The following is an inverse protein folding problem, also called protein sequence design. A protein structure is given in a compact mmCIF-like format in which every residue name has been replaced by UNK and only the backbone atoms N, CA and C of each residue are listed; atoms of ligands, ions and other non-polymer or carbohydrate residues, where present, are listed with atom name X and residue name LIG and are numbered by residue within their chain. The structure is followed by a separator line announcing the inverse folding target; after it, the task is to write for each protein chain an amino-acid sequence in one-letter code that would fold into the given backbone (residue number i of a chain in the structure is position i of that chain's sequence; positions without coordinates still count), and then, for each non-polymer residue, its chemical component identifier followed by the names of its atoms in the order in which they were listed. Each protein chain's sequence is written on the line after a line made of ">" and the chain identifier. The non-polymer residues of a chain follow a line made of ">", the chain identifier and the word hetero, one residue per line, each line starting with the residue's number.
data_IF_762327351574
#
_entry.id   IF_762327351574
#
_cell.length_a   1.000
_cell.length_b   1.000
_cell.length_c   1.000
_cell.angle_alpha   90.00
_cell.angle_beta   90.00
_cell.angle_gamma   90.00
#
_symmetry.space_group_name_H-M   'P 1'
#
loop_
_entity.id
_entity.type
_entity.pdbx_description
1 polymer ?
#
# COMPACT_ATOMS: atom_id res chain seq x y z
N UNK A 1 55.78 -9.52 38.29
CA UNK A 1 56.45 -10.83 38.42
C UNK A 1 57.04 -10.79 37.07
N UNK A 2 58.45 -9.78 37.29
CA UNK A 2 59.87 -10.65 37.07
C UNK A 2 60.88 -11.15 35.75
N UNK A 3 61.49 -10.80 35.38
CA UNK A 3 62.94 -9.46 34.99
C UNK A 3 63.48 -10.64 34.27
N UNK A 4 64.11 -9.42 33.73
CA UNK A 4 65.34 -9.48 32.73
C UNK A 4 66.44 -10.08 33.59
N UNK A 5 67.21 -10.72 32.98
CA UNK A 5 68.75 -9.87 32.56
C UNK A 5 69.50 -10.27 31.45
N UNK A 6 70.33 -8.84 31.07
CA UNK A 6 71.60 -8.82 30.16
C UNK A 6 72.76 -9.87 31.20
N UNK A 7 73.77 -10.18 30.35
CA UNK A 7 74.92 -9.39 29.67
C UNK A 7 76.04 -9.55 28.77
N UNK A 8 76.13 -8.45 28.47
CA UNK A 8 77.51 -7.86 27.91
C UNK A 8 78.89 -9.24 27.65
N UNK A 9 79.36 -8.75 26.23
CA UNK A 9 81.10 -8.29 26.32
C UNK A 9 81.50 -7.47 25.48
N UNK A 10 82.44 -6.68 25.46
CA UNK A 10 83.13 -5.96 25.02
C UNK A 10 84.61 -7.48 23.87
N UNK A 11 84.30 -6.50 22.91
CA UNK A 11 86.22 -6.46 22.77
C UNK A 11 86.39 -5.05 20.94
N UNK A 12 87.18 -4.99 21.36
CA UNK A 12 88.10 -4.11 21.10
C UNK A 12 88.61 -4.49 19.80
N UNK A 13 88.69 -3.47 18.49
CA UNK A 13 89.99 -3.32 17.39
C UNK A 13 89.49 -1.94 17.07
N UNK A 14 90.68 -1.11 16.70
CA UNK A 14 91.21 -0.12 16.30
C UNK A 14 90.80 0.11 14.78
N UNK A 15 91.38 1.78 14.09
CA UNK A 15 90.80 1.93 13.16
C UNK A 15 91.63 2.10 12.10
N UNK A 16 91.33 1.65 10.57
CA UNK A 16 91.86 1.84 9.56
C UNK A 16 91.39 2.89 8.82
N UNK A 17 92.59 3.78 7.89
CA UNK A 17 92.22 4.30 7.13
C UNK A 17 91.34 5.09 6.55
N UNK A 18 90.46 6.64 6.35
CA UNK A 18 89.68 6.64 5.15
C UNK A 18 90.04 6.75 3.80
N UNK A 19 89.50 5.97 2.86
CA UNK A 19 89.55 6.24 1.62
C UNK A 19 88.16 7.00 1.01
N UNK A 20 88.43 8.18 0.69
CA UNK A 20 87.35 9.49 0.25
C UNK A 20 87.28 8.95 -1.02
N UNK A 21 85.53 8.78 -0.84
CA UNK A 21 85.21 8.85 -2.80
C UNK A 21 84.82 9.90 -2.76
N UNK A 22 85.41 10.92 -2.70
CA UNK A 22 85.10 12.37 -4.30
C UNK A 22 85.48 11.89 -5.13
N UNK A 23 84.42 11.16 -6.27
CA UNK A 23 84.32 10.90 -7.41
C UNK A 23 82.96 10.56 -7.91
N UNK A 24 82.19 10.91 -8.78
CA UNK A 24 81.44 10.91 -9.39
C UNK A 24 79.71 11.25 -9.01
N UNK A 25 80.00 12.64 -8.79
CA UNK A 25 78.26 13.78 -9.25
C UNK A 25 78.83 13.90 -10.52
N UNK A 26 78.33 13.15 -11.27
CA UNK A 26 77.83 13.60 -13.01
C UNK A 26 76.59 14.34 -12.30
N UNK A 27 76.73 15.54 -12.43
CA UNK A 27 75.99 16.73 -12.08
C UNK A 27 75.48 16.26 -13.69
N UNK A 28 74.03 15.75 -13.70
CA UNK A 28 72.83 15.46 -14.64
C UNK A 28 72.48 16.77 -15.14
N UNK A 29 73.06 17.28 -16.37
CA UNK A 29 72.86 18.30 -17.21
C UNK A 29 71.48 18.92 -16.83
N UNK A 30 71.53 20.29 -17.01
CA UNK A 30 69.94 21.03 -16.71
C UNK A 30 69.20 20.37 -17.23
N UNK A 31 68.74 20.04 -18.29
CA UNK A 31 68.00 19.24 -19.79
C UNK A 31 67.91 17.90 -18.72
N UNK A 32 68.47 17.10 -18.52
CA UNK A 32 67.98 15.93 -17.65
C UNK A 32 67.55 15.55 -16.72
N UNK A 33 67.79 16.86 -15.82
CA UNK A 33 67.05 17.07 -14.24
C UNK A 33 65.58 17.73 -14.96
N UNK A 34 65.45 18.33 -16.12
CA UNK A 34 63.91 18.83 -16.18
C UNK A 34 63.35 17.79 -16.96
N UNK A 35 63.45 17.32 -18.17
CA UNK A 35 63.09 15.82 -18.08
C UNK A 35 62.50 14.69 -17.30
N UNK A 36 63.14 14.66 -16.37
CA UNK A 36 62.91 13.49 -15.19
C UNK A 36 61.75 14.50 -14.57
N UNK A 37 61.93 15.79 -14.34
CA UNK A 37 60.81 17.16 -13.58
C UNK A 37 59.86 16.48 -14.28
N UNK A 38 59.66 16.58 -15.81
CA UNK A 38 58.28 16.55 -16.56
C UNK A 38 57.68 15.18 -16.25
N UNK A 39 58.62 14.24 -16.48
CA UNK A 39 58.21 12.56 -16.52
C UNK A 39 57.48 12.09 -14.71
N UNK A 40 57.78 12.94 -14.00
CA UNK A 40 57.27 12.93 -12.59
C UNK A 40 56.04 13.48 -12.41
N UNK A 41 56.05 14.71 -13.24
CA UNK A 41 54.53 15.57 -13.32
C UNK A 41 53.72 14.93 -14.32
N UNK A 42 54.03 14.00 -15.22
CA UNK A 42 52.97 13.54 -15.90
C UNK A 42 52.81 12.19 -15.27
N UNK A 43 53.46 11.52 -14.76
CA UNK A 43 53.19 10.45 -13.77
C UNK A 43 52.03 11.17 -12.83
N UNK A 44 52.43 12.15 -12.06
CA UNK A 44 51.45 12.41 -10.84
C UNK A 44 50.50 12.85 -11.25
N UNK A 45 50.16 13.90 -12.48
CA UNK A 45 49.15 14.04 -13.26
C UNK A 45 47.97 12.75 -13.76
N UNK A 46 48.54 11.86 -14.38
CA UNK A 46 47.87 10.27 -14.07
C UNK A 46 47.44 9.71 -13.23
N UNK A 47 47.97 9.54 -12.05
CA UNK A 47 47.66 9.58 -10.43
C UNK A 47 46.40 10.02 -10.45
N UNK A 48 46.29 10.98 -10.58
CA UNK A 48 44.85 12.08 -10.10
C UNK A 48 44.27 11.81 -10.89
N UNK A 49 44.21 11.97 -12.23
CA UNK A 49 42.98 11.34 -13.21
C UNK A 49 42.37 10.18 -12.91
N UNK A 50 43.29 9.45 -12.09
CA UNK A 50 42.96 7.92 -11.89
C UNK A 50 42.18 7.67 -10.73
N UNK A 51 42.87 8.85 -9.28
CA UNK A 51 41.79 8.75 -8.31
C UNK A 51 40.57 9.33 -8.43
N UNK A 52 41.13 10.46 -9.22
CA UNK A 52 39.45 11.38 -9.61
C UNK A 52 38.40 9.94 -10.45
N UNK A 53 38.78 9.96 -11.17
CA UNK A 53 37.31 8.58 -11.97
C UNK A 53 37.50 7.53 -11.40
N UNK A 54 38.53 7.10 -9.88
CA UNK A 54 37.64 6.62 -9.03
C UNK A 54 36.69 6.92 -7.90
N UNK A 55 37.09 8.27 -7.81
CA UNK A 55 36.42 8.58 -6.85
C UNK A 55 34.84 9.10 -7.18
N UNK A 56 34.98 9.29 -8.51
CA UNK A 56 33.58 9.72 -9.17
C UNK A 56 32.44 8.53 -9.33
N UNK A 57 33.26 7.28 -9.38
CA UNK A 57 32.74 6.17 -10.01
C UNK A 57 32.05 5.96 -8.11
N UNK A 58 32.80 5.40 -7.26
CA UNK A 58 32.32 5.21 -5.75
C UNK A 58 31.12 6.27 -5.13
N UNK A 59 31.76 7.46 -6.06
CA UNK A 59 30.30 8.55 -4.91
C UNK A 59 28.96 8.16 -6.12
N UNK A 60 29.15 7.75 -7.39
CA UNK A 60 28.18 7.13 -8.08
C UNK A 60 27.36 6.09 -7.20
N UNK A 61 28.15 5.06 -7.10
CA UNK A 61 27.89 4.02 -6.23
C UNK A 61 26.90 4.07 -5.07
N UNK A 62 27.78 4.90 -4.20
CA UNK A 62 27.46 5.55 -3.10
C UNK A 62 25.79 5.83 -3.09
N UNK A 63 25.77 6.89 -3.93
CA UNK A 63 24.27 7.48 -4.05
C UNK A 63 23.23 6.69 -4.51
N UNK A 64 23.56 5.81 -5.12
CA UNK A 64 22.75 4.62 -5.79
C UNK A 64 22.01 3.83 -4.36
N UNK A 65 23.16 3.32 -3.62
CA UNK A 65 22.50 2.40 -2.14
C UNK A 65 22.35 2.99 -1.42
N UNK A 66 22.67 4.26 -1.01
CA UNK A 66 21.59 5.63 -0.25
C UNK A 66 20.17 5.49 -1.07
N UNK A 67 19.90 5.52 -2.01
CA UNK A 67 18.38 5.87 -2.12
C UNK A 67 17.80 4.28 -2.40
N UNK A 68 18.74 3.19 -2.44
CA UNK A 68 18.29 1.87 -2.08
C UNK A 68 17.90 1.68 -0.46
N UNK A 69 18.92 2.53 0.11
CA UNK A 69 18.77 2.02 1.36
C UNK A 69 17.57 2.97 1.91
N UNK A 70 16.93 4.20 1.60
CA UNK A 70 15.99 4.76 1.65
C UNK A 70 14.86 4.22 1.28
N UNK A 71 15.09 3.81 -0.11
CA UNK A 71 13.53 3.24 -0.33
C UNK A 71 13.37 1.60 0.18
N UNK A 72 14.24 0.85 1.11
CA UNK A 72 14.03 -0.12 1.72
C UNK A 72 13.67 0.23 3.56
N UNK A 73 14.50 1.57 4.00
CA UNK A 73 13.96 2.18 5.52
C UNK A 73 12.32 2.29 5.29
N UNK A 74 12.17 3.16 4.29
CA UNK A 74 10.64 3.39 4.05
C UNK A 74 9.71 2.03 3.95
N UNK A 75 9.67 1.43 3.06
CA UNK A 75 9.66 0.09 3.17
C UNK A 75 9.15 -0.82 4.20
N UNK A 76 10.62 -1.18 5.41
CA UNK A 76 10.51 -1.24 6.55
C UNK A 76 9.37 -0.62 7.59
N UNK A 77 9.21 0.78 7.42
CA UNK A 77 8.63 1.69 8.13
C UNK A 77 7.37 1.46 7.82
N UNK A 78 7.09 0.94 6.69
CA UNK A 78 5.26 1.09 6.44
C UNK A 78 4.96 -0.51 6.81
N UNK A 79 5.75 -1.38 6.31
CA UNK A 79 5.29 -2.54 7.05
C UNK A 79 5.43 -2.92 8.49
N UNK A 80 5.81 -2.12 9.20
CA UNK A 80 6.09 -2.47 11.11
C UNK A 80 4.83 -1.37 11.36
N UNK A 81 4.16 -0.45 10.17
CA UNK A 81 2.79 0.27 10.61
C UNK A 81 1.92 -0.56 10.04
N UNK A 82 2.08 -1.15 9.13
CA UNK A 82 0.81 -2.32 8.63
C UNK A 82 0.95 -3.65 9.83
N UNK A 83 2.05 -3.85 10.35
CA UNK A 83 2.11 -5.61 11.17
C UNK A 83 1.15 -4.69 12.65
N UNK A 84 2.00 -3.36 13.10
CA UNK A 84 1.15 -2.92 14.14
C UNK A 84 -0.44 -2.97 14.23
N UNK A 85 -0.70 -2.47 13.09
CA UNK A 85 -2.14 -2.23 12.96
C UNK A 85 -3.04 -3.79 12.95
N UNK A 86 -2.33 -4.30 12.13
CA UNK A 86 -2.99 -5.67 12.05
C UNK A 86 -3.03 -6.51 12.84
N UNK A 87 -2.19 -6.72 14.07
CA UNK A 87 -2.30 -6.80 15.45
C UNK A 87 -3.30 -6.19 16.90
N UNK A 88 -3.22 -4.87 16.47
CA UNK A 88 -3.92 -4.18 17.06
C UNK A 88 -5.49 -4.62 16.40
N UNK A 89 -6.07 -4.38 15.31
CA UNK A 89 -7.11 -4.89 14.50
C UNK A 89 -8.14 -6.13 14.68
N UNK A 90 -7.38 -7.17 14.65
CA UNK A 90 -8.00 -8.40 15.37
C UNK A 90 -8.90 -8.33 16.78
N UNK A 91 -8.44 -8.01 17.73
CA UNK A 91 -8.76 -7.70 18.99
C UNK A 91 -9.81 -6.76 18.65
N UNK A 92 -9.39 -5.66 17.84
CA UNK A 92 -10.10 -4.46 18.40
C UNK A 92 -11.88 -4.62 17.31
N UNK A 93 -11.85 -5.40 16.26
CA UNK A 93 -12.67 -5.90 15.07
C UNK A 93 -13.94 -6.85 15.78
N UNK A 94 -13.22 -7.62 17.10
CA UNK A 94 -13.72 -8.40 17.84
C UNK A 94 -14.49 -7.84 18.70
N UNK A 95 -14.35 -7.03 19.41
CA UNK A 95 -15.01 -6.24 20.59
C UNK A 95 -15.55 -5.43 19.99
N UNK A 96 -15.53 -4.61 18.93
CA UNK A 96 -16.38 -3.86 18.18
C UNK A 96 -17.19 -4.95 17.49
N UNK A 97 -17.06 -5.84 17.28
CA UNK A 97 -18.43 -6.34 16.55
C UNK A 97 -19.55 -6.94 17.01
N UNK A 98 -19.38 -7.36 18.15
CA UNK A 98 -20.12 -7.46 19.17
C UNK A 98 -21.39 -6.79 19.60
N UNK A 99 -21.13 -5.31 20.14
CA UNK A 99 -22.24 -4.48 20.47
C UNK A 99 -22.28 -4.05 18.89
N UNK A 100 -21.99 -3.91 18.13
CA UNK A 100 -22.39 -3.58 16.36
C UNK A 100 -23.64 -4.66 16.19
N UNK A 101 -23.56 -5.82 16.42
CA UNK A 101 -24.14 -6.94 16.12
C UNK A 101 -25.85 -6.71 16.80
N UNK A 102 -25.57 -6.57 17.76
CA UNK A 102 -26.67 -5.94 19.15
C UNK A 102 -27.52 -4.64 18.66
N UNK A 103 -26.83 -3.84 18.24
CA UNK A 103 -27.24 -2.48 17.61
C UNK A 103 -27.91 -2.78 16.62
N UNK A 104 -27.27 -3.53 15.37
CA UNK A 104 -28.19 -3.99 13.98
C UNK A 104 -29.06 -4.64 13.99
N UNK A 105 -28.98 -5.77 14.90
CA UNK A 105 -30.13 -6.59 15.47
C UNK A 105 -31.62 -5.91 15.84
N UNK A 106 -31.42 -5.18 17.32
CA UNK A 106 -32.44 -4.05 18.01
C UNK A 106 -32.89 -2.86 16.96
N UNK A 107 -32.35 -2.40 16.08
CA UNK A 107 -32.56 -1.82 14.94
C UNK A 107 -33.41 -2.15 14.19
N UNK A 108 -33.28 -3.20 13.72
CA UNK A 108 -34.26 -4.19 12.69
C UNK A 108 -35.80 -4.48 13.29
N UNK A 109 -35.45 -5.08 14.38
CA UNK A 109 -36.38 -5.29 15.28
C UNK A 109 -37.47 -3.86 15.64
N UNK A 110 -36.38 -2.85 15.87
CA UNK A 110 -37.19 -1.63 16.07
C UNK A 110 -38.19 -0.52 14.68
N UNK A 111 -37.27 -1.16 13.74
CA UNK A 111 -38.02 -0.93 12.37
C UNK A 111 -38.89 -1.16 12.26
N UNK A 112 -39.12 -2.88 12.66
CA UNK A 112 -40.13 -3.81 12.15
C UNK A 112 -41.82 -2.96 13.10
N UNK A 113 -40.85 -3.08 14.41
CA UNK A 113 -42.23 -1.99 15.27
C UNK A 113 -42.77 -0.96 14.92
N UNK A 114 -42.14 0.06 14.41
CA UNK A 114 -42.27 1.05 13.50
C UNK A 114 -43.01 0.83 12.58
N UNK A 115 -42.73 0.21 11.52
CA UNK A 115 -43.87 -0.13 10.53
C UNK A 115 -45.20 -0.25 11.22
N UNK A 116 -45.33 -1.44 12.04
CA UNK A 116 -46.79 -1.87 12.18
C UNK A 116 -47.39 -0.90 13.56
N UNK A 117 -46.70 0.08 13.68
CA UNK A 117 -46.80 1.20 14.32
C UNK A 117 -47.64 2.18 13.30
N UNK A 118 -47.08 2.52 12.14
CA UNK A 118 -47.55 3.13 11.14
C UNK A 118 -49.14 2.51 10.68
N UNK A 119 -48.14 1.52 10.29
CA UNK A 119 -50.04 0.96 9.85
C UNK A 119 -51.18 0.92 10.39
N UNK A 120 -51.04 0.98 11.98
CA UNK A 120 -52.11 1.35 12.46
C UNK A 120 -52.48 2.57 13.25
N UNK A 121 -51.80 3.41 12.99
CA UNK A 121 -52.14 5.01 12.85
C UNK A 121 -52.60 5.23 11.20
N UNK A 122 -52.61 4.63 10.48
CA UNK A 122 -53.26 4.52 9.38
C UNK A 122 -54.86 4.16 9.22
N UNK A 123 -54.40 2.62 9.55
CA UNK A 123 -55.94 2.59 10.23
C UNK A 123 -57.04 3.73 10.86
N UNK A 124 -55.70 4.36 12.14
CA UNK A 124 -56.77 4.81 12.75
C UNK A 124 -57.24 6.36 12.00
N UNK A 125 -56.31 6.92 10.83
CA UNK A 125 -56.72 7.83 10.21
C UNK A 125 -57.70 7.33 9.11
N UNK A 126 -58.23 6.55 8.96
CA UNK A 126 -58.82 6.05 7.44
C UNK A 126 -60.31 5.90 8.66
N UNK A 127 -60.49 5.66 9.76
CA UNK A 127 -61.21 5.07 10.82
C UNK A 127 -61.93 6.42 11.58
N UNK A 128 -61.17 7.80 11.22
CA UNK A 128 -61.40 8.96 12.31
C UNK A 128 -62.55 9.61 11.58
N UNK A 129 -62.82 9.32 10.21
CA UNK A 129 -64.00 10.23 9.23
C UNK A 129 -64.94 9.61 9.80
N UNK A 130 -65.15 8.38 10.32
CA UNK A 130 -66.19 7.47 11.24
C UNK A 130 -67.07 8.41 12.76
N UNK A 131 -66.35 9.04 12.83
CA UNK A 131 -66.51 9.45 14.75
C UNK A 131 -67.17 10.10 14.49
N UNK A 132 -68.24 9.81 14.93
CA UNK A 132 -69.53 10.87 15.15
C UNK A 132 -69.97 11.39 16.23
N UNK A 133 -68.82 11.40 17.17
CA UNK A 133 -68.77 12.65 17.93
C UNK A 133 -67.41 13.78 18.32
N UNK A 134 -68.22 14.72 17.90
CA UNK A 134 -67.46 16.19 17.36
C UNK A 134 -66.48 16.46 18.36
N UNK A 135 -66.71 16.35 19.88
CA UNK A 135 -65.91 16.80 20.93
C UNK A 135 -64.27 15.89 20.72
N UNK A 136 -64.67 14.16 20.31
CA UNK A 136 -63.36 13.45 20.56
C UNK A 136 -62.84 13.97 19.21
N UNK A 137 -63.44 13.83 17.83
CA UNK A 137 -62.44 14.30 16.53
C UNK A 137 -61.78 15.63 17.02
N UNK A 138 -62.31 16.67 17.82
CA UNK A 138 -61.65 18.06 17.52
C UNK A 138 -60.36 17.64 18.57
N UNK A 139 -60.42 17.37 20.03
CA UNK A 139 -59.51 16.66 20.49
C UNK A 139 -58.33 15.67 19.84
N UNK A 140 -58.72 14.92 19.08
CA UNK A 140 -57.28 13.90 18.37
C UNK A 140 -56.48 15.10 17.22
N UNK A 141 -57.59 15.86 16.66
CA UNK A 141 -56.96 16.56 15.90
C UNK A 141 -55.78 17.91 16.68
N UNK A 142 -56.41 18.13 17.33
CA UNK A 142 -55.35 19.03 18.23
C UNK A 142 -54.39 18.12 19.26
N UNK A 143 -54.26 16.98 19.59
CA UNK A 143 -53.35 15.96 19.73
C UNK A 143 -52.42 16.00 18.52
N UNK A 144 -52.43 15.53 17.10
CA UNK A 144 -52.63 15.67 16.22
C UNK A 144 -51.09 16.55 15.52
N UNK A 145 -52.20 18.03 16.13
CA UNK A 145 -50.88 19.14 15.53
C UNK A 145 -49.83 19.43 16.60
N UNK A 146 -50.30 18.89 17.52
CA UNK A 146 -49.44 19.57 19.02
C UNK A 146 -47.96 18.56 19.06
N UNK A 147 -48.14 17.07 18.55
CA UNK A 147 -47.22 16.40 18.58
C UNK A 147 -46.53 16.36 17.04
N UNK A 148 -46.87 17.16 15.96
CA UNK A 148 -46.55 16.98 14.67
C UNK A 148 -46.69 15.66 14.06
N UNK A 149 -47.88 14.93 14.32
CA UNK A 149 -47.77 13.48 13.81
C UNK A 149 -47.14 13.28 12.39
N UNK A 150 -48.07 14.10 11.42
CA UNK A 150 -47.54 13.89 9.77
C UNK A 150 -46.08 14.24 9.40
N UNK A 151 -45.34 15.41 10.29
CA UNK A 151 -43.64 15.33 10.14
C UNK A 151 -43.14 14.14 11.05
N UNK A 152 -43.83 13.29 11.85
CA UNK A 152 -43.01 12.31 12.37
C UNK A 152 -43.22 11.06 11.43
N UNK A 153 -44.59 10.85 11.09
CA UNK A 153 -44.53 9.76 9.98
C UNK A 153 -43.68 9.90 8.66
N UNK A 154 -43.45 11.16 8.01
CA UNK A 154 -43.15 11.41 7.08
C UNK A 154 -41.05 11.51 7.82
N UNK A 155 -40.71 11.55 8.68
CA UNK A 155 -39.22 11.78 9.36
C UNK A 155 -39.21 10.43 9.76
N UNK A 156 -39.59 9.91 10.00
CA UNK A 156 -39.42 8.55 11.01
C UNK A 156 -38.81 7.21 9.37
N UNK A 157 -38.78 6.89 9.06
CA UNK A 157 -38.43 6.11 7.81
C UNK A 157 -37.30 6.40 7.51
N UNK A 158 -37.52 7.49 7.37
CA UNK A 158 -36.20 8.73 6.45
C UNK A 158 -34.75 8.12 7.92
N UNK A 159 -35.35 8.70 9.04
CA UNK A 159 -34.11 8.45 10.39
C UNK A 159 -33.49 6.79 10.17
N UNK A 160 -34.54 6.31 10.18
CA UNK A 160 -34.55 4.48 10.26
C UNK A 160 -33.49 3.86 8.96
N UNK A 161 -33.57 4.94 7.66
CA UNK A 161 -33.01 4.67 6.64
C UNK A 161 -31.50 4.56 6.87
N UNK A 162 -31.13 6.48 7.47
CA UNK A 162 -29.98 6.70 7.43
C UNK A 162 -28.99 5.96 8.51
N UNK A 163 -30.01 5.75 9.72
CA UNK A 163 -29.19 4.78 10.88
C UNK A 163 -28.58 3.87 10.48
N UNK A 164 -29.86 2.64 9.49
CA UNK A 164 -29.42 1.65 9.19
C UNK A 164 -27.74 1.47 8.29
N UNK A 165 -27.80 2.59 7.51
CA UNK A 165 -27.08 2.30 6.78
C UNK A 165 -25.66 3.03 7.63
N UNK A 166 -25.71 4.16 8.42
CA UNK A 166 -24.62 4.11 9.32
C UNK A 166 -24.14 2.99 10.41
N UNK A 167 -25.05 1.86 10.76
CA UNK A 167 -24.32 0.73 11.15
C UNK A 167 -24.03 -0.16 10.17
N UNK A 168 -24.45 -0.11 9.20
CA UNK A 168 -23.96 -1.24 7.97
C UNK A 168 -22.63 -0.73 7.51
N UNK A 169 -22.43 0.46 7.19
CA UNK A 169 -21.08 0.95 7.32
C UNK A 169 -19.82 0.80 8.25
N UNK A 170 -20.30 1.22 9.39
CA UNK A 170 -19.37 0.48 10.79
C UNK A 170 -19.14 -1.04 10.58
N UNK A 171 -19.55 -1.71 10.49
CA UNK A 171 -19.73 -3.35 10.14
C UNK A 171 -18.94 -3.71 9.25
N UNK A 172 -18.88 -2.79 7.86
CA UNK A 172 -17.93 -3.29 6.81
C UNK A 172 -16.69 -2.45 7.21
N UNK A 173 -16.88 -1.30 8.00
CA UNK A 173 -14.87 -0.67 8.31
C UNK A 173 -14.44 -1.89 9.29
N UNK A 174 -15.34 -2.68 9.81
CA UNK A 174 -14.86 -3.56 11.18
C UNK A 174 -14.58 -4.44 10.57
N UNK A 175 -15.41 -5.15 9.64
CA UNK A 175 -15.02 -6.62 8.42
C UNK A 175 -13.36 -6.29 7.52
N UNK A 176 -13.41 -5.08 7.01
CA UNK A 176 -12.17 -4.56 6.22
C UNK A 176 -11.29 -4.83 7.29
N UNK A 177 -11.09 -4.17 8.94
CA UNK A 177 -10.10 -4.18 9.55
C UNK A 177 -9.75 -5.44 10.06
N UNK A 178 -11.15 -6.50 10.10
CA UNK A 178 -10.40 -7.81 10.51
C UNK A 178 -9.76 -8.68 9.28
N UNK A 179 -10.04 -8.38 7.81
CA UNK A 179 -9.74 -9.38 7.24
C UNK A 179 -8.46 -8.77 6.71
N UNK A 180 -7.93 -7.42 6.84
CA UNK A 180 -6.76 -6.97 7.29
C UNK A 180 -6.02 -7.19 7.99
N UNK A 181 -6.03 -7.50 9.81
CA UNK A 181 -5.61 -8.31 10.23
C UNK A 181 -5.37 -10.01 10.10
N UNK A 182 -6.08 -10.89 9.36
CA UNK A 182 -6.33 -12.30 9.00
C UNK A 182 -5.49 -12.38 8.28
N UNK A 183 -4.45 -11.89 7.37
CA UNK A 183 -3.96 -11.99 6.01
C UNK A 183 -3.21 -13.50 6.29
N UNK A 184 -3.10 -14.05 7.48
CA UNK A 184 -1.72 -15.11 7.91
C UNK A 184 -2.27 -16.41 8.17
N UNK A 185 -3.42 -16.61 8.82
CA UNK A 185 -4.00 -18.01 9.80
C UNK A 185 -4.38 -19.27 9.10
N UNK A 186 -4.58 -19.70 7.78
CA UNK A 186 -4.61 -20.89 7.11
C UNK A 186 -4.53 -20.96 5.63
N UNK A 187 -3.58 -20.01 5.03
CA UNK A 187 -3.34 -20.09 3.77
C UNK A 187 -1.82 -20.62 2.91
N UNK A 188 -1.79 -21.48 2.31
CA UNK A 188 -0.94 -22.48 1.56
C UNK A 188 -0.32 -22.11 0.67
N UNK A 189 0.53 -21.84 0.30
CA UNK A 189 1.37 -21.28 -1.10
C UNK A 189 0.98 -22.67 -1.95
N UNK A 190 0.24 -22.22 -3.06
CA UNK A 190 0.26 -22.69 -4.27
C UNK A 190 0.44 -22.68 -5.25
N UNK A 191 0.51 -23.32 -6.48
CA UNK A 191 0.80 -22.89 -8.16
C UNK A 191 -0.67 -22.59 -8.43
N UNK A 192 -1.03 -21.18 -9.06
CA UNK A 192 -1.93 -21.01 -9.48
C UNK A 192 -2.06 -20.11 -10.69
N UNK A 193 -3.02 -20.28 -11.78
CA UNK A 193 -3.45 -19.45 -12.74
C UNK A 193 -4.09 -18.06 -12.28
N UNK A 194 -2.82 -17.41 -12.69
CA UNK A 194 -3.72 -15.54 -12.27
C UNK A 194 -4.84 -15.09 -12.94
N UNK A 195 -4.61 -15.29 -14.38
CA UNK A 195 -6.28 -14.84 -14.99
C UNK A 195 -7.06 -15.30 -15.18
N UNK A 196 -7.19 -17.21 -14.14
CA UNK A 196 -8.25 -17.43 -13.82
C UNK A 196 -8.76 -16.59 -12.55
N UNK A 197 -7.76 -16.42 -11.58
CA UNK A 197 -8.14 -15.80 -10.15
C UNK A 197 -8.91 -14.11 -10.78
N UNK A 198 -8.03 -13.61 -11.64
CA UNK A 198 -8.71 -12.06 -12.41
C UNK A 198 -10.09 -12.21 -12.90
N UNK A 199 -10.18 -13.37 -13.46
CA UNK A 199 -11.62 -13.53 -14.43
C UNK A 199 -12.73 -14.07 -13.26
N UNK A 200 -12.41 -14.84 -11.96
CA UNK A 200 -13.28 -14.93 -11.18
C UNK A 200 -13.58 -13.84 -10.47
N UNK A 201 -12.75 -12.85 -10.26
CA UNK A 201 -13.07 -11.42 -9.51
C UNK A 201 -13.69 -10.88 -10.15
N UNK A 202 -13.23 -10.61 -11.62
CA UNK A 202 -14.37 -9.71 -12.18
C UNK A 202 -15.70 -10.26 -12.32
N UNK A 203 -15.72 -11.28 -12.12
CA UNK A 203 -17.22 -12.11 -12.26
C UNK A 203 -18.50 -11.31 -10.91
N UNK A 204 -17.09 -11.78 -9.75
CA UNK A 204 -17.81 -11.20 -8.49
C UNK A 204 -18.07 -9.38 -7.93
N UNK A 205 -17.68 -8.78 -8.74
CA UNK A 205 -17.65 -7.70 -9.19
C UNK A 205 -18.17 -7.09 -10.19
N UNK A 206 -18.62 -7.82 -10.73
CA UNK A 206 -19.57 -7.38 -12.29
C UNK A 206 -20.76 -6.57 -12.10
N UNK A 207 -21.33 -6.42 -11.21
CA UNK A 207 -22.57 -5.24 -10.64
C UNK A 207 -21.93 -4.46 -10.28
N UNK A 208 -20.76 -4.15 -9.92
CA UNK A 208 -20.21 -2.76 -9.04
C UNK A 208 -19.48 -2.47 -10.54
N UNK A 209 -19.04 -2.67 -11.66
CA UNK A 209 -18.07 -2.79 -12.73
C UNK A 209 -19.12 -2.21 -13.59
N UNK A 210 -20.41 -2.98 -14.02
CA UNK A 210 -20.78 -3.13 -15.40
C UNK A 210 -21.92 -2.19 -15.75
N UNK A 211 -22.34 -1.29 -14.73
CA UNK A 211 -22.90 0.09 -14.70
C UNK A 211 -21.89 1.40 -15.16
N UNK A 212 -20.61 0.94 -14.84
CA UNK A 212 -19.65 1.90 -14.76
C UNK A 212 -17.94 2.22 -15.77
N UNK A 213 -18.22 0.91 -16.31
CA UNK A 213 -16.53 0.74 -16.89
C UNK A 213 -17.06 -0.33 -17.90
N UNK A 214 -16.59 -0.35 -19.45
CA UNK A 214 -16.55 -1.60 -20.44
C UNK A 214 -15.00 -2.24 -19.79
N UNK A 215 -14.80 -3.36 -19.26
CA UNK A 215 -13.76 -4.31 -19.43
C UNK A 215 -13.04 -4.77 -20.03
N UNK A 216 -11.23 -4.95 -20.93
CA UNK A 216 -10.68 -5.14 -21.41
C UNK A 216 -9.78 -6.02 -20.82
N UNK A 217 -9.84 -7.16 -21.95
CA UNK A 217 -8.80 -7.62 -21.13
C UNK A 217 -7.84 -8.00 -22.45
N UNK A 218 -6.70 -7.96 -22.19
CA UNK A 218 -5.45 -8.07 -22.69
C UNK A 218 -4.46 -8.68 -22.50
N UNK A 219 -4.56 -9.66 -22.37
CA UNK A 219 -3.98 -10.84 -21.38
C UNK A 219 -2.57 -11.19 -22.44
N UNK A 220 -1.49 -11.22 -21.85
CA UNK A 220 -0.17 -12.10 -22.20
C UNK A 220 -0.24 -13.34 -21.67
N UNK A 221 0.99 -13.96 -22.77
CA UNK A 221 1.19 -15.31 -21.97
C UNK A 221 1.81 -15.40 -20.57
N UNK A 222 1.76 -15.99 -19.44
CA UNK A 222 2.37 -16.11 -18.57
C UNK A 222 1.96 -17.39 -17.52
N UNK A 223 3.25 -17.66 -16.99
CA UNK A 223 3.19 -19.18 -16.70
C UNK A 223 2.12 -19.07 -15.19
N UNK A 224 1.90 -20.36 -14.18
CA UNK A 224 1.36 -20.19 -13.07
C UNK A 224 2.67 -19.58 -12.25
N UNK A 225 2.18 -19.04 -11.16
CA UNK A 225 2.84 -18.80 -10.33
C UNK A 225 2.98 -19.44 -8.82
N UNK A 226 3.53 -19.47 -7.72
CA UNK A 226 3.63 -19.77 -6.50
C UNK A 226 2.95 -18.32 -6.20
N UNK A 227 1.58 -18.78 -4.91
CA UNK A 227 1.39 -17.50 -4.29
C UNK A 227 0.14 -18.17 -3.25
N UNK A 228 -0.70 -17.11 -2.71
CA UNK A 228 -1.85 -17.09 -1.87
C UNK A 228 -2.83 -16.64 -2.61
N UNK A 229 -3.78 -17.49 -3.57
CA UNK A 229 -4.50 -16.78 -4.50
C UNK A 229 -6.01 -15.79 -4.41
N UNK A 230 -5.94 -16.50 -2.74
CA UNK A 230 -6.95 -15.35 -2.66
C UNK A 230 -7.01 -14.11 -1.88
N UNK A 231 -5.58 -14.01 -1.73
CA UNK A 231 -4.62 -12.86 -1.25
C UNK A 231 -4.76 -11.82 -2.75
N UNK A 232 -4.28 -12.58 -3.67
CA UNK A 232 -4.10 -11.54 -5.07
C UNK A 232 -5.30 -11.33 -5.52
N UNK A 233 -6.61 -12.19 -5.25
CA UNK A 233 -7.87 -11.94 -5.88
C UNK A 233 -8.14 -10.41 -4.87
N UNK A 234 -8.27 -10.73 -3.65
CA UNK A 234 -8.38 -9.20 -2.88
C UNK A 234 -7.56 -7.91 -3.48
N UNK A 235 -6.44 -8.51 -3.85
CA UNK A 235 -5.94 -7.32 -4.62
C UNK A 235 -6.40 -6.54 -5.91
N UNK A 236 -7.04 -7.74 -6.71
CA UNK A 236 -7.80 -7.50 -7.92
C UNK A 236 -8.67 -6.68 -7.70
N UNK A 237 -9.44 -7.54 -6.40
CA UNK A 237 -10.89 -6.60 -6.40
C UNK A 237 -10.86 -5.28 -6.03
N UNK A 238 -9.40 -5.05 -5.20
CA UNK A 238 -9.91 -3.14 -4.68
C UNK A 238 -9.43 -2.51 -5.49
N UNK A 239 -8.65 -2.71 -6.41
CA UNK A 239 -8.07 -1.91 -7.41
C UNK A 239 -8.91 -1.50 -8.19
N UNK A 240 -9.41 -2.90 -8.91
CA UNK A 240 -10.94 -2.91 -10.49
C UNK A 240 -11.83 -2.11 -9.75
N UNK A 241 -12.86 -2.07 -8.27
CA UNK A 241 -13.60 -1.61 -7.82
C UNK A 241 -12.90 -0.28 -7.80
N UNK A 242 -12.15 0.24 -7.08
CA UNK A 242 -11.17 1.73 -6.86
C UNK A 242 -11.16 2.46 -8.38
N UNK A 243 -10.88 1.53 -9.39
CA UNK A 243 -11.01 2.14 -10.90
C UNK A 243 -12.32 2.59 -10.97
N UNK A 244 -13.15 1.64 -11.23
CA UNK A 244 -14.87 1.85 -11.67
C UNK A 244 -15.93 3.03 -10.72
N UNK A 245 -15.02 3.14 -9.31
CA UNK A 245 -15.48 4.42 -8.70
C UNK A 245 -14.77 5.35 -8.44
N UNK A 246 -13.49 5.48 -9.36
CA UNK A 246 -13.00 6.60 -9.67
C UNK A 246 -13.39 7.14 -11.18
N UNK A 247 -14.31 6.58 -12.09
CA UNK A 247 -15.16 7.09 -13.02
C UNK A 247 -16.12 7.95 -12.46
N UNK A 248 -16.45 9.28 -12.65
CA UNK A 248 -17.51 10.22 -12.29
C UNK A 248 -18.74 9.89 -13.18
N UNK A 249 -18.82 10.31 -14.15
CA UNK A 249 -20.20 10.08 -15.52
C UNK A 249 -19.80 9.52 -16.27
N UNK A 250 -21.04 8.55 -16.95
CA UNK A 250 -21.00 8.01 -18.30
C UNK A 250 -20.23 6.85 -17.77
N UNK A 251 -19.91 6.28 -19.52
CA UNK A 251 -19.32 4.57 -19.57
C UNK A 251 -17.51 4.54 -19.72
N UNK A 252 -16.94 4.80 -18.68
CA UNK A 252 -15.19 4.59 -18.88
C UNK A 252 -14.75 3.03 -19.10
N UNK A 253 -13.73 3.07 -19.02
CA UNK A 253 -12.69 2.10 -19.55
C UNK A 253 -12.07 1.12 -17.85
N UNK A 254 -12.07 0.09 -17.95
CA UNK A 254 -10.64 -0.44 -17.31
C UNK A 254 -9.70 -1.64 -18.02
N UNK A 255 -8.76 -1.56 -17.84
CA UNK A 255 -8.45 -2.31 -19.26
C UNK A 255 -6.81 -3.45 -18.45
N UNK A 256 -7.30 -4.64 -18.29
CA UNK A 256 -6.20 -5.48 -17.77
C UNK A 256 -5.42 -5.98 -18.58
N UNK A 257 -4.22 -5.94 -18.43
CA UNK A 257 -2.79 -6.36 -18.88
C UNK A 257 -2.37 -7.24 -18.50
N UNK A 258 -1.37 -8.40 -18.96
CA UNK A 258 -0.28 -9.64 -18.41
C UNK A 258 0.49 -9.34 -18.70
N UNK A 259 1.59 -10.04 -18.39
CA UNK A 259 2.88 -10.31 -19.16
C UNK A 259 4.07 -10.54 -18.12
N UNK A 260 5.14 -11.07 -19.03
CA UNK A 260 6.26 -11.60 -18.26
C UNK A 260 7.34 -10.65 -18.47
N UNK A 261 8.52 -10.59 -17.58
CA UNK A 261 9.86 -9.76 -17.07
C UNK A 261 10.65 -10.91 -16.25
N UNK A 262 11.34 -11.35 -17.29
CA UNK A 262 12.22 -12.18 -16.44
C UNK A 262 11.44 -13.16 -15.51
N UNK A 263 12.37 -13.16 -14.62
CA UNK A 263 11.77 -14.33 -13.60
C UNK A 263 10.51 -13.37 -12.49
N UNK A 264 9.99 -12.68 -13.44
CA UNK A 264 8.68 -12.35 -12.26
C UNK A 264 7.31 -11.78 -13.68
N UNK A 265 6.26 -11.94 -13.24
CA UNK A 265 4.97 -12.05 -13.92
C UNK A 265 4.43 -10.25 -13.46
N UNK A 266 3.75 -9.39 -14.37
CA UNK A 266 3.05 -8.20 -13.98
C UNK A 266 1.76 -8.31 -14.89
N UNK A 267 1.23 -7.71 -13.60
CA UNK A 267 0.16 -7.46 -14.01
C UNK A 267 -0.43 -6.18 -13.75
N UNK A 268 -1.16 -5.22 -14.84
CA UNK A 268 -1.08 -3.99 -15.19
C UNK A 268 -3.39 -4.01 -15.01
N UNK A 269 -3.51 -2.62 -14.12
CA UNK A 269 -4.82 -2.70 -14.17
C UNK A 269 -5.14 -0.71 -14.36
N UNK A 270 -5.33 -0.53 -16.13
CA UNK A 270 -5.60 0.67 -15.99
C UNK A 270 -7.17 1.03 -15.83
N UNK A 271 -7.77 2.20 -15.26
CA UNK A 271 -8.79 2.83 -14.99
C UNK A 271 -8.65 4.24 -16.12
N UNK A 272 -10.22 4.49 -16.80
CA UNK A 272 -10.53 6.17 -17.10
C UNK A 272 -11.01 7.07 -16.27
N UNK A 273 -10.37 7.16 -15.24
CA UNK A 273 -11.37 7.53 -14.05
C UNK A 273 -10.73 9.07 -14.07
N UNK A 274 -11.17 9.86 -12.75
CA UNK A 274 -10.79 11.31 -12.29
C UNK A 274 -9.15 11.45 -11.96
N UNK A 275 -8.19 9.91 -11.80
CA UNK A 275 -6.84 10.40 -11.90
C UNK A 275 -6.62 10.56 -10.16
N UNK A 276 -5.29 10.66 -9.96
CA UNK A 276 -5.02 10.86 -8.33
C UNK A 276 -4.28 12.15 -8.53
N UNK A 277 -4.57 13.21 -7.91
CA UNK A 277 -3.49 14.40 -7.95
C UNK A 277 -1.58 13.77 -7.33
N UNK A 278 -0.51 14.69 -7.80
CA UNK A 278 0.18 14.09 -7.05
C UNK A 278 0.81 14.08 -6.11
N UNK A 279 0.20 15.44 -4.95
CA UNK A 279 0.16 15.53 -3.80
C UNK A 279 -0.61 13.69 -2.96
N UNK A 280 -1.29 12.98 -3.36
CA UNK A 280 -1.98 12.11 -2.88
C UNK A 280 -0.55 10.90 -2.82
N UNK A 281 -0.35 10.72 -4.09
CA UNK A 281 0.23 9.40 -5.03
C UNK A 281 0.90 8.96 -3.63
N UNK A 282 1.97 9.69 -2.76
CA UNK A 282 2.66 9.26 -1.91
C UNK A 282 1.94 9.19 -0.69
N UNK A 283 0.44 8.85 -0.94
CA UNK A 283 -0.15 8.23 0.80
C UNK A 283 -1.58 7.44 0.79
N UNK A 284 -1.44 7.03 -0.66
CA UNK A 284 -2.87 6.21 -1.47
C UNK A 284 -2.40 4.91 -0.87
N UNK A 285 -1.43 4.40 -0.40
CA UNK A 285 -0.71 3.57 0.73
C UNK A 285 -0.99 3.62 1.73
N UNK A 286 -1.29 4.85 2.61
CA UNK A 286 -1.37 4.72 4.07
C UNK A 286 -2.57 4.30 4.46
N UNK A 287 -2.72 3.69 5.48
CA UNK A 287 -3.92 3.16 6.15
C UNK A 287 -4.88 4.50 6.94
N UNK A 288 -6.41 3.91 6.17
CA UNK A 288 -7.17 4.91 6.04
C UNK A 288 -7.17 6.62 5.36
N UNK A 289 -6.22 6.20 4.67
CA UNK A 289 -6.38 7.68 3.61
C UNK A 289 -7.30 7.19 2.68
N UNK A 290 -8.15 8.28 2.05
CA UNK A 290 -8.95 7.98 1.42
C UNK A 290 -9.59 9.47 0.67
N UNK A 291 -9.62 10.00 -0.07
CA UNK A 291 -10.67 11.17 -0.42
C UNK A 291 -11.62 10.82 -1.14
N UNK A 292 -12.40 9.91 -0.79
CA UNK A 292 -14.19 9.99 -0.96
C UNK A 292 -14.75 10.49 -0.20
N UNK A 293 -15.95 10.94 -0.57
CA UNK A 293 -16.80 11.30 0.80
C UNK A 293 -16.92 10.65 1.57
N UNK A 294 -17.10 11.09 3.30
CA UNK A 294 -17.43 10.82 4.28
C UNK A 294 -18.45 9.46 4.05
N UNK A 295 -18.17 8.20 4.20
CA UNK A 295 -18.95 7.09 4.06
C UNK A 295 -18.85 6.06 3.04
N UNK A 296 -17.87 6.89 1.63
CA UNK A 296 -17.91 6.12 0.51
C UNK A 296 -16.81 5.04 0.88
N UNK A 297 -15.59 5.34 1.81
CA UNK A 297 -14.40 4.44 1.02
C UNK A 297 -13.84 4.41 2.93
N UNK A 298 -13.46 3.28 3.62
CA UNK A 298 -12.72 3.15 4.32
C UNK A 298 -11.15 3.63 4.29
N UNK A 299 -10.86 3.34 3.44
CA UNK A 299 -9.11 4.07 3.11
C UNK A 299 -8.23 2.39 3.64
N UNK A 300 -8.74 1.41 3.38
CA UNK A 300 -7.83 0.47 4.35
C UNK A 300 -7.75 -0.28 2.93
N UNK A 301 -8.35 -0.57 1.33
CA UNK A 301 -8.46 -1.67 0.58
C UNK A 301 -7.00 -1.02 -0.12
N UNK A 302 -6.41 -0.13 -0.48
CA UNK A 302 -5.22 0.10 -1.42
C UNK A 302 -3.51 -0.23 0.10
N UNK A 303 -3.96 0.05 1.22
CA UNK A 303 -2.89 -0.48 2.25
C UNK A 303 -3.16 -2.13 2.41
N UNK A 304 -4.19 -2.80 2.48
CA UNK A 304 -3.70 -4.13 2.26
C UNK A 304 -3.65 -4.98 1.14
N UNK A 305 -3.46 -3.83 0.08
CA UNK A 305 -3.28 -4.47 -1.68
C UNK A 305 -1.50 -4.51 -1.65
N UNK A 306 -1.26 -3.43 -1.20
CA UNK A 306 0.33 -3.24 -0.75
C UNK A 306 0.78 -4.25 0.28
N UNK A 307 0.22 -4.70 1.55
CA UNK A 307 0.57 -5.50 2.08
C UNK A 307 0.31 -6.80 1.62
N UNK A 308 -0.57 -7.31 1.05
CA UNK A 308 -0.43 -8.49 0.40
C UNK A 308 0.72 -8.76 -0.80
N UNK A 309 1.15 -7.18 -1.82
CA UNK A 309 1.75 -7.55 -2.50
C UNK A 309 3.32 -7.70 -1.78
N UNK A 310 3.99 -7.07 -0.80
CA UNK A 310 5.14 -7.19 -0.47
C UNK A 310 5.30 -8.44 0.78
N UNK A 311 4.36 -9.53 0.83
CA UNK A 311 3.83 -10.80 1.33
C UNK A 311 4.39 -11.59 -0.01
N UNK A 312 4.07 -11.30 -1.01
CA UNK A 312 4.58 -11.79 -2.13
C UNK A 312 5.96 -11.56 -2.70
N UNK A 313 6.64 -10.71 -2.00
CA UNK A 313 7.92 -10.68 -2.63
C UNK A 313 7.64 -9.93 -3.86
N UNK A 314 6.49 -9.28 -3.84
CA UNK A 314 6.25 -8.41 -5.13
C UNK A 314 6.28 -6.90 -5.13
N UNK A 315 6.19 -5.91 -5.75
CA UNK A 315 5.80 -4.52 -6.51
C UNK A 315 5.07 -4.20 -6.42
N UNK A 316 4.27 -3.30 -6.33
CA UNK A 316 3.02 -2.40 -6.73
C UNK A 316 3.34 -0.77 -6.91
N UNK A 317 3.21 -0.42 -7.98
CA UNK A 317 3.61 0.97 -8.34
C UNK A 317 2.05 1.84 -9.44
N UNK A 318 2.39 2.68 -9.10
CA UNK A 318 0.73 3.73 -9.70
C UNK A 318 1.62 4.70 -10.28
N UNK A 319 0.59 5.00 -11.72
CA UNK A 319 1.25 6.37 -12.46
C UNK A 319 -0.50 6.85 -12.67
N UNK A 320 -0.72 8.26 -12.36
CA UNK A 320 -1.90 8.73 -12.35
C UNK A 320 -1.46 10.17 -12.86
N UNK A 321 -2.85 10.49 -13.84
CA UNK A 321 -2.18 12.07 -14.25
C UNK A 321 -4.49 12.44 -13.53
N UNK A 322 -4.15 13.73 -13.11
CA UNK A 322 -6.10 14.13 -12.80
C UNK A 322 -6.32 14.32 -14.00
N UNK A 323 -7.71 13.82 -14.70
CA UNK A 323 -8.15 13.69 -15.76
C UNK A 323 -8.09 12.15 -16.90
N UNK A 324 -7.09 11.94 -16.47
CA UNK A 324 -6.09 10.82 -17.29
C UNK A 324 -7.17 9.10 -17.02
N UNK A 325 -6.65 9.34 -15.52
CA UNK A 325 -7.22 7.88 -14.61
C UNK A 325 -6.03 7.48 -14.45
N UNK A 326 -5.70 6.00 -13.25
CA UNK A 326 -4.77 5.61 -12.99
C UNK A 326 -4.42 4.24 -13.61
N UNK A 327 -3.31 3.90 -13.65
CA UNK A 327 -2.80 2.47 -13.67
C UNK A 327 -1.90 2.00 -12.72
N UNK A 328 -2.73 0.79 -11.90
CA UNK A 328 -1.49 0.17 -11.15
C UNK A 328 -1.13 -1.05 -11.48
N UNK A 329 0.71 -0.88 -11.62
CA UNK A 329 1.04 -2.38 -12.05
C UNK A 329 1.77 -2.95 -10.77
N UNK A 330 1.34 -4.24 -11.52
CA UNK A 330 1.61 -5.39 -9.86
C UNK A 330 2.51 -5.79 -10.70
N UNK A 331 4.01 -6.22 -10.02
CA UNK A 331 4.83 -7.56 -10.35
C UNK A 331 5.37 -7.94 -9.22
N UNK A 332 5.17 -9.51 -9.28
CA UNK A 332 5.18 -10.59 -8.46
C UNK A 332 6.45 -11.81 -9.01
N UNK A 333 6.92 -12.28 -7.95
CA UNK A 333 8.08 -13.55 -8.91
C UNK A 333 7.20 -14.69 -8.96
N UNK A 334 7.60 -15.62 -10.27
CA UNK A 334 7.05 -16.78 -10.11
C UNK A 334 7.11 -17.98 -9.19
N UNK A 335 7.87 -18.04 -8.44
CA UNK A 335 8.73 -18.38 -7.18
C UNK A 335 8.69 -17.54 -6.18
N UNK A 336 7.87 -18.39 -4.87
CA UNK A 336 8.09 -17.52 -3.78
C UNK A 336 9.41 -18.24 -3.05
N UNK A 337 10.20 -17.16 -3.32
CA UNK A 337 11.83 -17.19 -2.07
C UNK A 337 11.69 -18.20 -0.89
N UNK A 338 12.46 -18.98 -0.99
CA UNK A 338 12.62 -20.07 0.15
C UNK A 338 12.81 -18.94 1.18
N UNK A 339 12.87 -19.44 2.28
CA UNK A 339 13.36 -18.74 3.87
C UNK A 339 14.73 -18.92 3.79
N UNK A 340 15.66 -17.69 3.90
CA UNK A 340 17.38 -17.94 3.36
C UNK A 340 17.57 -17.35 2.09
N UNK A 341 17.34 -17.62 1.01
CA UNK A 341 17.75 -16.62 -0.18
C UNK A 341 17.42 -15.25 -0.37
N UNK A 342 17.92 -14.40 1.03
CA UNK A 342 17.76 -12.74 0.46
C UNK A 342 18.77 -12.59 -0.62
N UNK A 343 18.14 -11.61 -1.44
CA UNK A 343 19.02 -11.47 -2.98
C UNK A 343 20.15 -10.88 -2.74
N UNK A 344 20.68 -11.76 -2.94
CA UNK A 344 22.20 -11.34 -3.24
C UNK A 344 22.46 -10.90 -4.74
N UNK A 345 22.10 -9.75 -5.22
CA UNK A 345 22.35 -9.30 -6.05
C UNK A 345 22.35 -7.35 -6.04
#
# INVERSE_FOLDING_TARGET
>A
MSMNPHPNSNSDDGPAPARDPAGDRVDASPTAQLELALQRLEDDIRKREAAEAELMRRNGELTELNARLSMAQEQLVQSEKLASIGQLAAGVAHEINNPIGYVFSNFETLGTYIARMLEMFKAYEEAEASIAAPAVSARLREMRARIDLDYLIEDIPGLMAESREGITRVRKIVQDLKDFSRVDANQEWQWANLHAGLDSTLNIVSNEVKYKADVVREYGEIPEIECLPSQLNQVFMNIVVNGAHAIPSGRGRITIRTGTAGDNVWIEIADTGSGIPKEHLARIFDPFFTTKPIGSGTGLGLSLSYGIIQKHHGQIEVQSEPGQGTTFRITLPIRHPAPGQEAGR
#
